data_IF_683882180602
#
_entry.id   IF_683882180602
#
_cell.length_a   1.000
_cell.length_b   1.000
_cell.length_c   1.000
_cell.angle_alpha   90.00
_cell.angle_beta   90.00
_cell.angle_gamma   90.00
#
_symmetry.space_group_name_H-M   'P 1'
#
loop_
_entity.id
_entity.type
_entity.pdbx_description
1 polymer ?
#
# COMPACT_ATOMS: atom_id res chain seq x y z
N UNK A 1 -1.85 14.58 -0.37
CA UNK A 1 -1.52 13.53 0.55
C UNK A 1 -3.08 12.39 0.47
N UNK A 2 -2.48 11.00 0.85
CA UNK A 2 -2.99 9.90 0.56
C UNK A 2 -3.37 9.66 1.87
N UNK A 3 -4.38 9.09 2.84
CA UNK A 3 -4.82 8.64 4.12
C UNK A 3 -4.24 7.08 3.68
N UNK A 4 -2.94 6.56 4.20
CA UNK A 4 -2.79 4.77 4.60
C UNK A 4 -3.30 4.28 5.66
N UNK A 5 -4.09 3.17 5.48
CA UNK A 5 -4.83 2.41 6.48
C UNK A 5 -4.48 0.89 5.81
N UNK A 6 -4.38 -0.12 6.80
CA UNK A 6 -3.85 -1.62 7.10
C UNK A 6 -5.01 -2.45 6.98
N UNK A 7 -5.46 -3.60 6.54
CA UNK A 7 -6.38 -4.56 7.15
C UNK A 7 -5.43 -5.14 8.04
N UNK A 8 -6.51 -6.19 8.86
CA UNK A 8 -5.83 -6.64 9.89
C UNK A 8 -4.64 -7.96 9.15
N UNK A 9 -5.36 -8.49 8.33
CA UNK A 9 -4.19 -9.31 7.41
C UNK A 9 -2.84 -8.58 6.90
N UNK A 10 -3.00 -7.15 6.53
CA UNK A 10 -1.48 -6.50 6.40
C UNK A 10 -0.97 -6.14 7.27
N UNK A 11 -1.57 -5.90 8.75
CA UNK A 11 -0.79 -5.79 9.79
C UNK A 11 -0.05 -6.78 10.49
N UNK A 12 -0.96 -8.30 10.29
CA UNK A 12 0.08 -9.37 10.44
C UNK A 12 1.20 -9.32 9.41
N UNK A 13 1.17 -9.03 8.61
CA UNK A 13 2.28 -9.29 7.13
C UNK A 13 3.24 -8.65 7.29
N UNK A 14 2.75 -7.75 8.06
CA UNK A 14 4.38 -6.25 8.34
C UNK A 14 4.45 -6.91 9.50
N UNK A 15 4.19 -7.83 10.34
CA UNK A 15 5.27 -8.40 11.53
C UNK A 15 5.96 -9.49 11.13
N UNK A 16 5.67 -9.92 9.75
CA UNK A 16 6.10 -11.37 9.02
C UNK A 16 7.50 -10.63 8.76
N UNK A 17 7.17 -9.49 7.60
CA UNK A 17 8.05 -8.56 7.26
C UNK A 17 9.52 -8.26 7.75
N UNK A 18 8.53 -7.32 8.92
CA UNK A 18 9.55 -7.27 10.28
C UNK A 18 10.93 -8.73 10.47
N UNK A 19 10.02 -9.15 10.75
CA UNK A 19 10.78 -10.92 11.19
C UNK A 19 11.92 -10.87 10.13
N UNK A 20 11.70 -10.80 8.91
CA UNK A 20 12.70 -10.87 7.67
C UNK A 20 13.28 -9.83 7.08
N UNK A 21 13.20 -8.78 8.24
CA UNK A 21 14.37 -7.62 7.74
C UNK A 21 14.02 -6.89 6.64
N UNK A 22 12.43 -7.08 6.21
CA UNK A 22 11.81 -6.20 4.78
C UNK A 22 11.00 -4.91 4.84
N UNK A 23 11.16 -4.85 6.81
CA UNK A 23 9.87 -3.83 6.84
C UNK A 23 10.42 -2.72 6.44
N UNK A 24 11.44 -2.34 6.04
CA UNK A 24 12.12 -0.66 5.21
C UNK A 24 11.46 -0.53 4.17
N UNK A 25 11.66 -1.76 3.21
CA UNK A 25 11.13 -1.96 2.41
C UNK A 25 9.60 -1.86 2.18
N UNK A 26 8.99 -2.04 3.09
CA UNK A 26 7.64 -2.15 3.04
C UNK A 26 7.58 -0.44 3.37
N UNK A 27 8.13 0.12 4.51
CA UNK A 27 7.65 1.71 4.92
C UNK A 27 7.97 2.56 3.66
N UNK A 28 8.81 2.14 2.95
CA UNK A 28 9.38 2.93 1.82
C UNK A 28 8.21 2.89 0.61
N UNK A 29 7.28 1.93 0.76
CA UNK A 29 6.70 1.76 -0.45
C UNK A 29 5.40 2.33 0.38
N UNK A 30 4.79 2.44 1.72
CA UNK A 30 3.70 3.36 2.10
C UNK A 30 4.49 4.32 2.22
N UNK A 31 5.70 5.32 1.49
CA UNK A 31 5.33 6.77 1.71
C UNK A 31 5.63 6.75 0.43
N UNK A 32 5.85 6.23 -0.71
CA UNK A 32 5.53 6.46 -1.76
C UNK A 32 4.11 6.49 -2.62
N UNK A 33 3.02 5.68 -1.67
CA UNK A 33 1.30 5.58 -1.97
C UNK A 33 0.93 6.99 -1.18
N UNK A 34 1.49 7.18 0.10
CA UNK A 34 1.22 8.57 0.88
C UNK A 34 1.33 9.45 -0.30
N UNK A 35 2.05 9.97 -0.66
CA UNK A 35 2.56 11.08 -1.94
C UNK A 35 1.63 10.36 -2.99
N UNK A 36 1.62 9.37 -3.33
CA UNK A 36 0.72 9.31 -5.01
C UNK A 36 1.02 7.71 -5.11
N UNK A 37 -0.29 7.17 -5.27
CA UNK A 37 -0.46 5.91 -5.20
C UNK A 37 -0.38 4.97 -6.38
N UNK A 38 0.03 6.05 -7.93
CA UNK A 38 0.57 5.95 -9.24
C UNK A 38 1.69 6.25 -8.88
N UNK A 39 2.43 6.79 -8.20
CA UNK A 39 4.12 7.36 -8.81
C UNK A 39 4.44 5.85 -9.09
N UNK A 40 5.62 6.88 -10.30
CA UNK A 40 6.63 5.78 -10.69
C UNK A 40 7.76 6.43 -10.88
N UNK A 41 8.93 5.88 -10.82
CA UNK A 41 8.97 4.73 -10.01
C UNK A 41 8.85 4.98 -8.77
N UNK A 42 8.26 3.41 -7.43
CA UNK A 42 8.67 1.84 -8.84
C UNK A 42 7.59 2.18 -9.27
N UNK A 43 7.80 0.98 -9.64
CA UNK A 43 6.47 0.46 -10.93
C UNK A 43 5.49 0.13 -10.09
N UNK A 44 4.47 0.19 -10.72
CA UNK A 44 3.67 -1.02 -10.16
C UNK A 44 2.53 -1.12 -11.27
N UNK A 45 1.23 -2.31 -11.00
CA UNK A 45 0.75 -3.10 -11.78
C UNK A 45 -0.61 -2.76 -11.09
N UNK A 46 -1.78 -2.54 -11.95
CA UNK A 46 -3.00 -3.00 -11.64
C UNK A 46 -3.34 -4.68 -11.86
N UNK A 47 -4.09 -5.42 -11.19
CA UNK A 47 -4.57 -6.70 -10.81
C UNK A 47 -5.69 -6.66 -11.46
N UNK A 48 -5.85 -8.10 -12.04
CA UNK A 48 -7.09 -8.14 -13.42
C UNK A 48 -7.68 -9.52 -12.44
N UNK A 49 -8.92 -9.97 -13.55
CA UNK A 49 -9.40 -10.79 -12.90
C UNK A 49 -10.51 -10.71 -11.22
N UNK A 50 -10.60 -11.48 -10.50
CA UNK A 50 -11.21 -11.54 -8.79
C UNK A 50 -11.21 -10.27 -8.34
N UNK A 51 -9.22 -9.67 -8.62
CA UNK A 51 -8.81 -8.69 -7.95
C UNK A 51 -8.62 -7.18 -8.71
N UNK A 52 -9.73 -7.28 -9.61
CA UNK A 52 -9.68 -6.01 -10.17
C UNK A 52 -9.93 -5.13 -9.27
N UNK A 53 -9.43 -3.62 -9.45
CA UNK A 53 -9.71 -2.79 -9.21
C UNK A 53 -8.46 -2.60 -7.85
N UNK A 54 -7.55 -3.69 -7.34
CA UNK A 54 -6.43 -3.81 -6.44
C UNK A 54 -4.68 -3.18 -7.27
N UNK A 55 -4.07 -2.99 -6.75
CA UNK A 55 -2.88 -2.66 -7.55
C UNK A 55 -1.40 -3.35 -6.75
N UNK A 56 -0.57 -3.54 -7.56
CA UNK A 56 0.41 -4.27 -6.46
C UNK A 56 2.20 -3.54 -7.05
N UNK A 57 2.94 -3.66 -5.85
CA UNK A 57 4.05 -3.11 -6.30
C UNK A 57 4.78 -4.61 -5.52
N UNK A 58 6.17 -4.83 -5.71
CA UNK A 58 6.95 -5.52 -5.43
C UNK A 58 8.14 -4.83 -3.98
N UNK A 59 7.95 -5.67 -3.33
CA UNK A 59 8.71 -5.25 -2.04
C UNK A 59 9.68 -6.25 -2.21
N UNK A 60 9.96 -7.54 -2.65
CA UNK A 60 11.33 -7.88 -3.33
C UNK A 60 11.06 -8.91 -3.90
N UNK A 61 11.54 -10.11 -4.74
CA UNK A 61 11.08 -10.92 -5.39
C UNK A 61 10.24 -12.29 -5.30
N UNK A 62 10.16 -12.33 -3.86
CA UNK A 62 8.81 -13.09 -3.28
C UNK A 62 7.61 -12.07 -2.73
N UNK A 63 7.38 -11.23 -2.41
CA UNK A 63 6.49 -10.14 -1.60
C UNK A 63 6.12 -8.86 -2.12
N UNK A 64 4.30 -8.44 -2.24
CA UNK A 64 4.03 -7.66 -3.12
C UNK A 64 3.37 -6.91 -1.81
N UNK A 65 2.89 -5.84 -1.95
CA UNK A 65 2.55 -4.71 -1.64
C UNK A 65 1.09 -4.35 -2.11
N UNK A 66 -0.09 -5.04 -1.60
CA UNK A 66 -1.13 -4.69 -2.79
C UNK A 66 -1.93 -4.23 -2.15
N UNK A 67 -2.42 -3.04 -2.81
CA UNK A 67 -3.46 -2.01 -2.59
C UNK A 67 -4.74 -1.36 -2.91
N UNK A 68 -5.57 -1.18 -2.56
CA UNK A 68 -6.59 -0.31 -2.98
C UNK A 68 -5.96 1.31 -2.99
N UNK A 69 -6.92 1.75 -4.35
CA UNK A 69 -7.44 3.26 -4.27
C UNK A 69 -8.54 3.50 -4.30
N UNK A 70 -9.11 4.51 -2.95
CA UNK A 70 -10.17 4.82 -2.72
C UNK A 70 -10.55 6.10 -2.79
N UNK A 71 -10.92 7.09 -3.95
CA UNK A 71 -10.87 8.62 -3.80
C UNK A 71 -11.86 9.20 -3.10
N UNK A 72 -11.95 10.01 -1.98
CA UNK A 72 -12.85 10.37 -0.90
C UNK A 72 -11.79 11.79 -0.42
N UNK A 73 -11.57 12.86 -1.00
CA UNK A 73 -11.49 13.98 -0.70
C UNK A 73 -11.79 14.66 0.66
N UNK A 74 -10.93 14.64 1.81
CA UNK A 74 -11.49 14.66 3.16
C UNK A 74 -10.30 15.51 3.75
N UNK A 75 -10.77 16.19 5.18
CA UNK A 75 -9.95 16.69 6.11
C UNK A 75 -10.25 15.74 7.22
N UNK A 76 -8.95 15.63 7.54
CA UNK A 76 -9.31 15.07 9.30
C UNK A 76 -7.71 15.37 10.06
N UNK A 77 -8.25 15.62 11.01
CA UNK A 77 -7.11 16.46 12.15
C UNK A 77 -6.35 17.65 11.48
N UNK A 78 -6.99 18.28 10.73
CA UNK A 78 -6.61 20.08 10.00
C UNK A 78 -5.90 18.88 9.02
N UNK A 79 -5.81 17.79 8.42
CA UNK A 79 -5.00 17.16 7.32
C UNK A 79 -6.04 16.97 6.43
N UNK A 80 -5.60 17.69 5.22
CA UNK A 80 -6.66 17.41 3.68
C UNK A 80 -5.98 16.16 3.23
N UNK A 81 -7.10 15.36 2.74
CA UNK A 81 -6.52 13.68 1.84
C UNK A 81 -7.13 13.66 0.75
N UNK A 82 -6.63 13.28 -0.41
CA UNK A 82 -7.35 12.99 -1.65
C UNK A 82 -7.96 11.66 -1.74
N UNK A 83 -7.70 11.09 -0.42
CA UNK A 83 -8.43 9.61 -0.34
C UNK A 83 -7.67 8.52 0.59
N UNK A 84 -7.84 7.71 0.41
CA UNK A 84 -7.80 6.61 1.25
C UNK A 84 -7.17 5.62 0.55
N UNK A 85 -5.67 5.16 0.61
CA UNK A 85 -4.75 3.89 -0.03
C UNK A 85 -4.87 2.74 1.21
N UNK A 86 -5.96 1.84 1.08
CA UNK A 86 -6.14 0.84 1.92
C UNK A 86 -5.31 -0.18 1.32
N UNK A 87 -3.95 -0.89 2.43
CA UNK A 87 -2.94 -1.94 2.21
C UNK A 87 -3.81 -3.23 2.80
N UNK A 88 -3.87 -3.79 1.89
CA UNK A 88 -4.87 -5.07 1.84
C UNK A 88 -3.90 -6.71 2.12
N UNK A 89 -2.72 -6.56 1.69
CA UNK A 89 -1.63 -7.21 1.44
C UNK A 89 -0.11 -7.10 2.01
N UNK A 90 0.92 -7.70 2.25
CA UNK A 90 2.13 -7.49 2.54
C UNK A 90 2.91 -8.78 1.95
N UNK A 91 2.25 -9.88 2.19
CA UNK A 91 2.82 -11.22 1.98
C UNK A 91 2.18 -12.12 1.07
N UNK A 92 3.22 -12.70 0.45
CA UNK A 92 2.59 -14.10 -0.21
C UNK A 92 3.07 -14.81 -0.05
#
# INVERSE_FOLDING_TARGET
MWLVVFTKQAAKDAKKLKARGLDARAKALVEVVRKDPFGNPPAFEPLVGNLAGLYSRRINLQHRFVYQVIRDPHERDGVRYEGIVKVVRMWT
#
